data_IF_442463238127
#
_entry.id   IF_442463238127
#
_cell.length_a   1.000
_cell.length_b   1.000
_cell.length_c   1.000
_cell.angle_alpha   90.00
_cell.angle_beta   90.00
_cell.angle_gamma   90.00
#
_symmetry.space_group_name_H-M   'P 1'
#
loop_
_entity.id
_entity.type
_entity.pdbx_description
1 polymer ?
#
# COMPACT_ATOMS: atom_id res chain seq x y z
N UNK A 1 -34.68 9.55 46.31
CA UNK A 1 -35.76 9.52 45.30
C UNK A 1 -34.93 10.39 44.49
N UNK A 2 -34.97 10.18 43.21
CA UNK A 2 -34.78 10.65 42.11
C UNK A 2 -34.44 11.65 41.63
N UNK A 3 -33.77 13.07 41.09
CA UNK A 3 -33.84 13.56 39.96
C UNK A 3 -32.92 13.53 38.65
N UNK A 4 -33.19 12.65 37.90
CA UNK A 4 -32.74 12.22 36.16
C UNK A 4 -32.44 13.93 35.63
N UNK A 5 -30.61 14.20 35.43
CA UNK A 5 -29.73 15.55 34.80
C UNK A 5 -30.78 15.60 33.39
N UNK A 6 -31.46 16.49 32.33
CA UNK A 6 -32.14 17.08 31.95
C UNK A 6 -31.14 17.02 31.02
N UNK A 7 -31.22 16.37 29.82
CA UNK A 7 -31.78 16.55 28.42
C UNK A 7 -30.16 17.24 27.52
N UNK A 8 -30.50 16.44 26.40
CA UNK A 8 -30.14 16.87 24.98
C UNK A 8 -28.96 18.11 24.66
N UNK A 9 -27.65 17.50 24.62
CA UNK A 9 -26.71 17.99 23.51
C UNK A 9 -27.39 18.66 22.56
N UNK A 10 -27.48 19.57 21.96
CA UNK A 10 -28.04 20.43 20.88
C UNK A 10 -27.43 19.87 19.56
N UNK A 11 -28.29 19.54 18.44
CA UNK A 11 -28.16 18.59 17.47
C UNK A 11 -27.65 20.23 16.48
N UNK A 12 -26.08 20.11 16.36
CA UNK A 12 -25.75 21.00 15.48
C UNK A 12 -25.42 20.38 14.30
N UNK A 13 -27.18 20.22 13.62
CA UNK A 13 -27.52 19.98 11.77
C UNK A 13 -26.32 20.72 11.12
N UNK A 14 -25.81 19.99 9.98
CA UNK A 14 -25.62 20.31 8.97
C UNK A 14 -23.87 21.13 8.01
N UNK A 15 -23.52 20.23 7.63
CA UNK A 15 -22.24 20.66 6.49
C UNK A 15 -21.78 19.37 6.09
N UNK A 16 -22.50 18.50 5.55
CA UNK A 16 -21.68 17.27 4.37
C UNK A 16 -22.22 18.18 3.29
N UNK A 17 -20.79 18.14 2.57
CA UNK A 17 -21.16 17.95 0.71
C UNK A 17 -21.88 16.58 0.29
N UNK A 18 -22.89 16.79 -0.57
CA UNK A 18 -23.43 16.05 -0.90
C UNK A 18 -22.46 15.44 -2.23
N UNK A 19 -21.61 13.76 -1.53
CA UNK A 19 -20.52 13.71 -2.26
C UNK A 19 -21.66 12.24 -3.32
N UNK A 20 -21.32 12.54 -4.12
CA UNK A 20 -22.10 12.09 -5.85
C UNK A 20 -21.74 10.38 -5.26
N UNK A 21 -23.11 9.71 -5.14
CA UNK A 21 -23.10 8.47 -5.12
C UNK A 21 -22.56 7.51 -5.81
N UNK A 22 -22.27 8.04 -7.15
CA UNK A 22 -21.99 7.52 -7.93
C UNK A 22 -20.29 6.58 -8.13
N UNK A 23 -19.49 7.31 -6.96
CA UNK A 23 -18.09 6.68 -7.46
C UNK A 23 -17.43 5.78 -6.08
N UNK A 24 -18.24 5.33 -4.91
CA UNK A 24 -18.06 4.73 -4.23
C UNK A 24 -18.41 3.15 -4.26
N UNK A 25 -19.29 2.78 -5.39
CA UNK A 25 -19.80 1.11 -5.46
C UNK A 25 -18.53 0.55 -6.26
N UNK A 26 -17.41 1.01 -6.54
CA UNK A 26 -16.73 0.10 -7.62
C UNK A 26 -15.43 -0.02 -6.84
N UNK A 27 -15.34 0.31 -5.69
CA UNK A 27 -13.76 0.13 -4.80
C UNK A 27 -13.85 -0.66 -3.28
N UNK A 28 -15.01 -1.52 -3.49
CA UNK A 28 -15.76 -2.48 -2.54
C UNK A 28 -14.90 -3.90 -1.79
N UNK A 29 -13.99 -4.55 -2.94
CA UNK A 29 -13.87 -6.01 -2.73
C UNK A 29 -12.51 -6.31 -3.64
N UNK A 30 -11.73 -4.80 -4.08
CA UNK A 30 -10.09 -5.20 -4.11
C UNK A 30 -9.07 -6.25 -3.06
N UNK A 31 -8.97 -7.60 -3.39
CA UNK A 31 -8.40 -8.23 -2.86
C UNK A 31 -7.17 -8.07 -2.90
N UNK A 32 -6.08 -7.51 -1.66
CA UNK A 32 -4.56 -7.21 -1.71
C UNK A 32 -4.41 -8.65 -1.70
N UNK A 33 -3.88 -8.89 -2.71
CA UNK A 33 -2.74 -9.93 -2.97
C UNK A 33 -1.53 -9.88 -2.62
N UNK A 34 -1.20 -8.55 -2.51
CA UNK A 34 0.42 -8.55 -1.80
C UNK A 34 0.45 -8.65 -0.07
N UNK A 35 0.59 -9.73 0.39
CA UNK A 35 1.08 -8.95 1.78
C UNK A 35 1.54 -8.04 2.21
N UNK A 36 1.48 -7.43 3.56
CA UNK A 36 1.83 -5.99 3.71
C UNK A 36 3.61 -6.03 3.46
N UNK A 37 3.89 -5.17 3.24
CA UNK A 37 5.18 -4.46 3.22
C UNK A 37 6.15 -4.82 4.19
N UNK A 38 7.01 -5.39 3.90
CA UNK A 38 8.05 -5.94 4.98
C UNK A 38 9.22 -5.84 4.12
N UNK A 39 10.49 -5.18 4.47
CA UNK A 39 11.57 -4.69 4.15
C UNK A 39 12.58 -5.90 4.67
N UNK A 40 12.46 -6.49 5.62
CA UNK A 40 13.04 -7.70 5.90
C UNK A 40 13.02 -9.10 4.85
N UNK A 41 11.79 -8.91 4.61
CA UNK A 41 10.91 -9.94 3.64
C UNK A 41 11.81 -9.39 2.42
N UNK A 42 11.58 -8.25 2.11
CA UNK A 42 11.98 -7.53 0.14
C UNK A 42 13.89 -7.62 0.80
N UNK A 43 14.91 -7.56 1.45
CA UNK A 43 15.97 -8.00 1.63
C UNK A 43 16.77 -9.06 1.37
N UNK A 44 15.83 -10.16 2.25
CA UNK A 44 16.07 -11.78 2.08
C UNK A 44 15.76 -12.02 0.72
N UNK A 45 14.36 -11.85 0.40
CA UNK A 45 13.94 -12.49 -1.23
C UNK A 45 14.80 -11.74 -2.15
N UNK A 46 15.01 -10.71 -2.50
CA UNK A 46 15.37 -9.71 -3.31
C UNK A 46 16.52 -8.78 -3.51
N UNK A 47 17.64 -8.84 -2.04
CA UNK A 47 18.56 -7.94 -1.64
C UNK A 47 20.10 -8.57 -2.65
N UNK A 48 20.77 -7.40 -2.59
CA UNK A 48 22.08 -8.17 -3.28
C UNK A 48 22.58 -9.43 -3.23
N UNK A 49 22.77 -9.45 -1.69
CA UNK A 49 23.42 -10.98 -1.85
C UNK A 49 22.98 -12.27 -1.80
N UNK A 50 21.63 -12.20 -2.22
CA UNK A 50 21.10 -13.67 -2.53
C UNK A 50 20.78 -13.22 -3.83
N UNK A 51 20.85 -12.19 -4.29
CA UNK A 51 21.01 -12.65 -6.11
C UNK A 51 22.78 -12.99 -5.96
N UNK A 52 23.56 -12.71 -5.97
CA UNK A 52 25.12 -13.16 -6.10
C UNK A 52 25.04 -14.81 -5.58
N UNK A 53 24.45 -14.96 -4.43
CA UNK A 53 24.41 -16.02 -3.70
C UNK A 53 23.95 -17.41 -5.23
N UNK A 54 23.43 -17.46 -5.86
CA UNK A 54 22.75 -17.98 -6.89
C UNK A 54 23.51 -17.81 -8.65
N UNK A 55 23.34 -18.71 -9.23
CA UNK A 55 23.92 -18.62 -10.39
C UNK A 55 23.02 -17.33 -11.66
N UNK A 56 21.54 -18.53 -11.39
CA UNK A 56 20.19 -17.26 -12.39
C UNK A 56 20.76 -15.71 -11.28
N UNK A 57 21.10 -15.15 -10.39
CA UNK A 57 20.94 -14.32 -9.80
C UNK A 57 21.74 -13.22 -10.10
N UNK A 58 23.07 -14.53 -10.65
CA UNK A 58 23.92 -13.17 -11.21
C UNK A 58 24.32 -12.80 -12.82
N UNK A 59 23.07 -14.05 -13.50
CA UNK A 59 22.83 -13.35 -14.96
C UNK A 59 21.94 -12.14 -14.80
N UNK A 60 21.18 -12.18 -13.71
CA UNK A 60 20.19 -11.28 -13.56
C UNK A 60 20.88 -9.85 -13.36
N UNK A 61 21.61 -9.89 -12.93
CA UNK A 61 22.70 -8.77 -12.23
C UNK A 61 23.98 -7.90 -13.82
N UNK A 62 23.75 -8.90 -14.25
CA UNK A 62 24.60 -8.78 -15.33
C UNK A 62 23.61 -8.50 -16.84
N UNK A 63 22.53 -8.66 -16.51
CA UNK A 63 21.33 -8.16 -17.77
C UNK A 63 21.22 -6.54 -17.21
N UNK A 64 21.10 -6.30 -15.70
CA UNK A 64 20.82 -4.64 -15.20
C UNK A 64 22.05 -4.09 -16.07
N UNK A 65 23.25 -5.00 -15.60
CA UNK A 65 24.17 -3.74 -15.97
C UNK A 65 24.67 -3.11 -17.61
N UNK A 66 24.28 -4.33 -18.34
CA UNK A 66 24.49 -4.12 -19.47
C UNK A 66 23.37 -3.49 -20.27
N UNK A 67 22.05 -3.42 -19.25
CA UNK A 67 20.82 -2.34 -20.00
C UNK A 67 21.25 -1.07 -19.66
N UNK A 68 22.02 -1.02 -18.09
CA UNK A 68 22.30 0.39 -17.97
C UNK A 68 23.23 1.39 -18.86
N UNK A 69 24.26 0.08 -19.10
CA UNK A 69 25.55 0.69 -20.44
C UNK A 69 24.90 1.01 -21.67
N UNK A 70 23.92 0.60 -21.92
CA UNK A 70 23.18 0.73 -23.29
C UNK A 70 22.10 1.91 -23.10
N UNK A 71 22.47 2.61 -21.76
CA UNK A 71 21.35 3.49 -22.20
C UNK A 71 21.97 5.03 -22.11
N UNK A 72 23.01 4.78 -21.49
CA UNK A 72 24.22 5.91 -21.68
C UNK A 72 25.44 5.68 -22.85
N UNK A 73 25.29 4.94 -24.17
CA UNK A 73 25.88 4.97 -25.03
C UNK A 73 25.19 5.43 -26.24
#
# INVERSE_FOLDING_TARGET
MNALRPALFSITSQLTPVRSVLFDQVRGNVKWFFERCSEVKRIRKHGYKKRISTPNGRLILMRRILKVNDLFA
#
